data_IF_122045502713
#
_entry.id   IF_122045502713
#
_cell.length_a   1.000
_cell.length_b   1.000
_cell.length_c   1.000
_cell.angle_alpha   90.00
_cell.angle_beta   90.00
_cell.angle_gamma   90.00
#
_symmetry.space_group_name_H-M   'P 1'
#
loop_
_entity.id
_entity.type
_entity.pdbx_description
1 polymer ?
#
# COMPACT_ATOMS: atom_id res chain seq x y z
N UNK A 1 4.04 8.52 1.18
CA UNK A 1 2.78 8.12 1.05
C UNK A 1 2.47 7.41 -0.23
N UNK A 2 2.54 6.08 -0.53
CA UNK A 2 2.19 5.46 -2.03
C UNK A 2 0.63 4.97 -2.11
N UNK A 3 -0.03 6.27 -2.98
CA UNK A 3 -1.30 5.78 -3.65
C UNK A 3 -1.45 5.02 -5.20
N UNK A 4 -2.94 4.70 -4.94
CA UNK A 4 -3.21 4.20 -6.58
C UNK A 4 -2.23 3.57 -7.68
N UNK A 5 -1.97 2.09 -6.72
CA UNK A 5 -0.91 1.39 -6.98
C UNK A 5 -1.63 0.01 -7.95
N UNK A 6 -1.73 -0.17 -9.77
CA UNK A 6 -2.64 -1.28 -10.12
C UNK A 6 -1.69 -1.44 -11.03
N UNK A 7 -2.34 -2.71 -11.11
CA UNK A 7 -1.70 -3.70 -12.46
C UNK A 7 -2.62 -4.36 -13.32
N UNK A 8 -2.51 -3.65 -14.90
CA UNK A 8 -3.91 -4.95 -15.51
C UNK A 8 -4.12 -6.43 -15.28
N UNK A 9 -5.62 -7.05 -14.74
CA UNK A 9 -5.48 -8.10 -14.64
C UNK A 9 -4.87 -9.23 -15.77
N UNK A 10 -4.83 -9.10 -16.62
CA UNK A 10 -4.20 -9.54 -17.77
C UNK A 10 -2.65 -9.72 -17.90
N UNK A 11 -1.75 -8.53 -16.93
CA UNK A 11 -0.61 -8.52 -16.42
C UNK A 11 -0.17 -8.75 -15.74
N UNK A 12 -1.17 -9.16 -14.56
CA UNK A 12 -0.64 -9.55 -13.28
C UNK A 12 -0.03 -11.15 -13.26
N UNK A 13 0.56 -11.21 -12.04
CA UNK A 13 1.71 -12.47 -11.84
C UNK A 13 2.74 -12.44 -12.58
N UNK A 14 3.31 -11.19 -13.35
CA UNK A 14 4.41 -11.09 -14.36
C UNK A 14 5.37 -10.54 -13.33
N UNK A 15 4.94 -10.34 -12.29
CA UNK A 15 6.41 -9.40 -11.52
C UNK A 15 6.16 -7.79 -11.64
N UNK A 16 4.90 -6.76 -12.70
CA UNK A 16 5.44 -5.76 -12.49
C UNK A 16 4.53 -4.92 -11.16
N UNK A 17 3.84 -5.46 -10.84
CA UNK A 17 3.41 -4.87 -9.11
C UNK A 17 4.45 -4.85 -7.89
N UNK A 18 5.88 -5.93 -8.18
CA UNK A 18 6.44 -5.54 -7.42
C UNK A 18 7.30 -4.77 -7.99
N UNK A 19 7.87 -4.56 -9.41
CA UNK A 19 8.96 -3.72 -10.12
C UNK A 19 8.57 -2.05 -9.70
N UNK A 20 7.03 -1.93 -9.53
CA UNK A 20 6.32 -0.41 -9.31
C UNK A 20 7.01 0.07 -7.85
N UNK A 21 6.52 -1.00 -6.85
CA UNK A 21 7.16 -0.80 -5.37
C UNK A 21 8.28 -0.73 -5.54
N UNK A 22 9.17 -1.34 -5.91
CA UNK A 22 10.55 -1.52 -6.00
C UNK A 22 11.12 0.26 -6.61
N UNK A 23 10.32 0.49 -7.45
CA UNK A 23 10.67 1.81 -8.25
C UNK A 23 10.21 3.06 -7.19
N UNK A 24 9.17 2.89 -6.33
CA UNK A 24 8.80 3.77 -5.34
C UNK A 24 9.35 4.10 -4.12
N UNK A 25 10.21 2.33 -3.84
CA UNK A 25 11.34 2.60 -3.08
C UNK A 25 12.69 3.23 -3.32
N UNK A 26 13.03 3.12 -4.54
CA UNK A 26 14.07 3.96 -4.50
C UNK A 26 13.85 5.05 -5.04
N UNK A 27 12.37 5.45 -5.44
CA UNK A 27 12.30 7.10 -5.43
C UNK A 27 12.41 7.58 -3.96
N UNK A 28 11.72 7.41 -3.14
CA UNK A 28 11.65 7.45 -1.82
C UNK A 28 12.94 7.75 -0.79
N UNK A 29 13.70 6.59 -1.40
CA UNK A 29 14.86 6.58 -0.40
C UNK A 29 15.73 7.78 -1.15
N UNK A 30 15.67 8.37 -2.32
CA UNK A 30 16.74 9.06 -3.18
C UNK A 30 15.85 10.84 -2.66
N UNK A 31 14.72 10.27 -2.07
CA UNK A 31 14.36 11.96 -1.39
C UNK A 31 14.25 11.77 0.03
N UNK A 32 15.22 10.61 0.70
CA UNK A 32 15.07 11.15 2.23
C UNK A 32 14.09 10.65 2.52
N UNK A 33 13.24 10.22 2.04
CA UNK A 33 12.32 9.23 3.02
C UNK A 33 12.45 8.35 4.03
N UNK A 34 11.84 8.01 4.77
CA UNK A 34 12.37 7.18 5.87
C UNK A 34 11.68 5.85 6.05
N UNK A 35 10.38 5.96 5.10
CA UNK A 35 9.25 4.87 5.44
C UNK A 35 7.92 5.44 3.75
N UNK A 36 8.02 3.67 3.46
CA UNK A 36 6.56 4.15 2.48
C UNK A 36 5.60 3.90 3.21
N UNK A 37 4.71 4.82 3.29
CA UNK A 37 2.91 4.27 3.91
C UNK A 37 1.89 3.96 2.76
N UNK A 38 1.08 3.16 2.92
CA UNK A 38 0.04 3.03 1.85
C UNK A 38 -1.47 2.64 2.85
N UNK A 39 -2.67 2.75 2.49
CA UNK A 39 -3.92 2.44 2.84
C UNK A 39 -4.17 1.25 2.30
N UNK A 40 -4.88 0.02 2.18
CA UNK A 40 -5.18 -0.82 1.81
C UNK A 40 -6.71 -1.45 2.73
N UNK A 41 -7.65 -1.83 1.41
CA UNK A 41 -9.15 -1.98 2.38
C UNK A 41 -8.93 -3.01 3.36
N UNK A 42 -9.11 -2.88 4.71
CA UNK A 42 -9.22 -4.33 5.33
C UNK A 42 -9.46 -5.78 4.81
N UNK A 43 -10.90 -5.98 4.06
CA UNK A 43 -11.00 -7.07 3.42
C UNK A 43 -10.78 -7.97 3.02
N UNK A 44 -9.49 -6.97 1.81
CA UNK A 44 -8.57 -7.61 0.91
C UNK A 44 -7.46 -8.52 1.59
N UNK A 45 -7.73 -9.59 2.27
CA UNK A 45 -6.52 -10.37 3.00
C UNK A 45 -5.57 -10.69 2.33
N UNK A 46 -5.69 -11.30 0.61
CA UNK A 46 -4.41 -11.46 -0.38
C UNK A 46 -3.85 -10.63 -0.58
N UNK A 47 -4.19 -9.11 -0.92
CA UNK A 47 -3.43 -8.23 -0.93
C UNK A 47 -2.48 -6.91 0.19
N UNK A 48 -3.19 -7.52 1.15
CA UNK A 48 -2.55 -7.38 2.56
C UNK A 48 -1.36 -8.50 2.65
N UNK A 49 -1.29 -9.58 2.66
CA UNK A 49 -0.33 -10.55 2.51
C UNK A 49 1.00 -10.69 1.54
N UNK A 50 0.49 -9.78 0.43
CA UNK A 50 1.15 -9.64 -0.87
C UNK A 50 2.14 -8.57 -0.38
N UNK A 51 1.95 -7.45 0.41
CA UNK A 51 2.03 -6.13 0.88
C UNK A 51 3.26 -6.24 1.90
N UNK A 52 2.42 -7.63 3.05
CA UNK A 52 3.52 -8.34 3.98
C UNK A 52 5.09 -9.00 3.56
N UNK A 53 4.23 -9.82 2.49
CA UNK A 53 5.57 -10.48 1.73
C UNK A 53 6.75 -9.28 1.66
N UNK A 54 6.64 -8.28 0.83
CA UNK A 54 6.74 -7.21 0.35
C UNK A 54 7.46 -6.30 1.45
N UNK A 55 7.35 -6.75 3.33
CA UNK A 55 8.48 -5.80 3.87
C UNK A 55 7.21 -4.62 5.33
N UNK A 56 6.36 -4.60 4.08
CA UNK A 56 4.89 -3.84 4.71
C UNK A 56 4.68 -4.71 6.33
N UNK A 57 4.17 -3.56 6.92
CA UNK A 57 2.86 -4.05 8.14
C UNK A 57 2.29 -3.10 8.75
N UNK A 58 1.45 -3.86 9.02
CA UNK A 58 -0.18 -3.27 9.52
C UNK A 58 0.70 -2.46 11.03
N UNK A 59 0.54 -0.75 10.82
CA UNK A 59 0.42 0.19 11.43
C UNK A 59 0.16 0.02 13.07
N UNK A 60 -1.15 -0.36 13.01
CA UNK A 60 -2.43 -0.41 14.21
C UNK A 60 -3.66 0.83 13.90
N UNK A 61 -3.37 1.55 12.72
CA UNK A 61 -4.07 2.66 12.35
C UNK A 61 -5.43 2.19 11.48
N UNK A 62 -6.28 2.46 11.70
CA UNK A 62 -7.43 2.28 10.67
C UNK A 62 -8.15 3.50 10.31
N UNK A 63 -8.95 3.84 9.25
CA UNK A 63 -9.20 4.91 8.88
C UNK A 63 -10.74 4.78 8.44
N UNK A 64 -11.74 5.42 8.17
CA UNK A 64 -12.86 5.23 7.72
C UNK A 64 -13.12 4.77 6.29
N UNK A 65 -13.91 4.00 5.48
CA UNK A 65 -13.85 4.44 4.05
C UNK A 65 -15.11 5.20 3.35
N UNK A 66 -14.79 5.59 2.45
CA UNK A 66 -15.52 6.88 2.26
C UNK A 66 -17.07 6.26 1.64
N UNK A 67 -17.65 7.30 2.16
CA UNK A 67 -19.31 7.25 1.96
C UNK A 67 -20.06 7.84 0.89
N UNK A 68 -18.89 8.37 0.60
CA UNK A 68 -19.58 9.48 -0.96
C UNK A 68 -20.05 8.38 -2.01
N UNK A 69 -21.22 9.07 -1.89
CA UNK A 69 -22.24 8.07 -3.19
C UNK A 69 -21.31 8.25 -4.54
N UNK A 70 -21.02 8.72 -5.02
CA UNK A 70 -19.94 8.74 -6.52
C UNK A 70 -19.22 7.65 -6.30
N UNK A 71 -19.19 6.49 -5.56
CA UNK A 71 -18.07 5.51 -5.04
C UNK A 71 -18.81 4.25 -5.33
N UNK A 72 -20.01 4.18 -5.01
CA UNK A 72 -21.04 3.73 -5.27
C UNK A 72 -21.30 2.76 -3.50
N UNK A 73 -22.69 2.67 -3.02
CA UNK A 73 -23.17 2.07 -1.64
C UNK A 73 -21.91 0.63 -1.57
N UNK A 74 -21.34 0.72 -0.27
CA UNK A 74 -20.45 -0.25 0.03
C UNK A 74 -21.47 -1.83 0.13
N UNK A 75 -21.75 -2.78 -0.14
CA UNK A 75 -22.51 -3.93 0.32
C UNK A 75 -22.04 -4.44 1.87
N UNK A 76 -21.09 -4.23 2.47
CA UNK A 76 -20.36 -4.61 3.47
C UNK A 76 -19.45 -3.27 4.18
N UNK A 77 -19.50 -3.68 5.56
CA UNK A 77 -18.78 -2.39 6.10
C UNK A 77 -17.34 -3.03 5.68
N UNK A 78 -16.19 -1.56 5.43
CA UNK A 78 -15.42 -1.21 5.13
C UNK A 78 -14.86 -0.02 5.80
N UNK A 79 -13.14 -0.39 5.62
CA UNK A 79 -12.37 0.15 6.30
C UNK A 79 -10.99 -0.07 5.77
N UNK A 80 -10.50 1.26 5.81
CA UNK A 80 -8.75 0.96 5.67
C UNK A 80 -7.63 0.62 6.35
N UNK A 81 -6.89 -0.12 6.46
CA UNK A 81 -5.79 -0.21 7.29
C UNK A 81 -4.41 0.45 6.55
N UNK A 82 -3.97 0.86 7.63
CA UNK A 82 -2.47 1.88 7.31
C UNK A 82 -1.54 0.89 7.44
N UNK A 83 -0.71 0.43 6.52
CA UNK A 83 0.75 -0.35 6.19
C UNK A 83 1.66 0.54 6.32
N UNK A 84 2.92 0.28 6.62
CA UNK A 84 4.38 0.85 6.56
C UNK A 84 5.08 -0.37 5.96
N UNK A 85 6.31 0.29 5.54
CA UNK A 85 7.73 -0.50 4.95
C UNK A 85 8.67 0.70 5.32
N UNK A 86 9.40 0.50 6.67
CA UNK A 86 10.66 1.30 6.50
C UNK A 86 11.75 1.08 5.43
N UNK A 87 11.99 2.24 5.21
CA UNK A 87 13.58 2.43 3.82
C UNK A 87 14.79 2.39 5.03
N UNK A 88 15.79 1.84 4.13
CA UNK A 88 16.90 1.47 4.40
C UNK A 88 17.73 3.18 4.80
N UNK A 89 17.57 3.99 3.73
CA UNK A 89 18.01 5.25 3.96
C UNK A 89 17.31 6.23 4.56
N UNK A 90 17.18 6.01 5.68
CA UNK A 90 16.49 6.97 6.66
C UNK A 90 18.17 7.71 7.13
N UNK A 91 17.83 8.66 7.54
CA UNK A 91 19.62 9.09 8.38
C UNK A 91 19.95 8.66 9.43
N UNK A 92 21.01 7.96 9.18
CA UNK A 92 21.86 7.84 10.08
C UNK A 92 21.61 8.70 11.53
N UNK A 93 21.30 8.56 12.92
CA UNK A 93 21.17 9.37 14.06
C UNK A 93 22.54 9.39 14.61
#
# INVERSE_FOLDING_TARGET
YLGMLTVSPALQAKGIGKQLLKAAETYAEAHGCTAITMTVISVRHELIAWYERHGYRFTGERKPFPADAAFGLPKQDLEFIVMEKPLAGGPVA
#
